data_IF_648170922824
#
_entry.id   IF_648170922824
#
_cell.length_a   1.000
_cell.length_b   1.000
_cell.length_c   1.000
_cell.angle_alpha   90.00
_cell.angle_beta   90.00
_cell.angle_gamma   90.00
#
_symmetry.space_group_name_H-M   'P 1'
#
loop_
_entity.id
_entity.type
_entity.pdbx_description
1 polymer ?
#
# COMPACT_ATOMS: atom_id res chain seq x y z
N UNK A 1 -19.20 -11.16 1.20
CA UNK A 1 -18.84 -9.52 1.28
C UNK A 1 -17.77 -10.28 0.21
N UNK A 2 -17.45 -10.04 -1.06
CA UNK A 2 -16.50 -10.40 -1.67
C UNK A 2 -15.15 -9.17 -1.56
N UNK A 3 -14.22 -10.10 -1.64
CA UNK A 3 -12.98 -8.70 -1.27
C UNK A 3 -12.08 -9.25 -2.89
N UNK A 4 -11.60 -8.13 -3.58
CA UNK A 4 -10.68 -8.60 -4.42
C UNK A 4 -9.29 -7.55 -4.25
N UNK A 5 -8.21 -8.21 -4.77
CA UNK A 5 -7.24 -7.28 -4.10
C UNK A 5 -6.44 -7.11 -5.87
N UNK A 6 -5.99 -6.13 -6.29
CA UNK A 6 -5.72 -5.45 -7.88
C UNK A 6 -4.30 -4.82 -7.52
N UNK A 7 -3.73 -5.47 -8.25
CA UNK A 7 -1.94 -4.76 -7.84
C UNK A 7 -1.28 -4.96 -9.34
N UNK A 8 -1.13 -3.20 -9.51
CA UNK A 8 -0.40 -3.27 -11.40
C UNK A 8 0.87 -2.70 -10.43
N UNK A 9 1.93 -3.23 -11.70
CA UNK A 9 3.57 -2.67 -11.70
C UNK A 9 4.30 -3.09 -12.79
N UNK A 10 4.75 -1.96 -13.12
CA UNK A 10 6.17 -2.41 -14.46
C UNK A 10 6.68 -3.84 -14.74
N UNK A 11 6.61 -3.96 -15.82
CA UNK A 11 7.30 -5.24 -16.37
C UNK A 11 8.03 -6.37 -15.59
N UNK A 12 9.11 -5.31 -14.91
CA UNK A 12 10.23 -6.52 -14.07
C UNK A 12 10.15 -6.12 -12.66
N UNK A 13 8.86 -6.10 -12.17
CA UNK A 13 8.42 -6.57 -10.55
C UNK A 13 8.21 -7.90 -10.32
N UNK A 14 9.11 -8.44 -9.84
CA UNK A 14 8.94 -9.95 -9.53
C UNK A 14 8.13 -10.22 -8.46
N UNK A 15 7.37 -10.94 -8.61
CA UNK A 15 6.04 -11.33 -7.51
C UNK A 15 5.50 -10.44 -6.78
N UNK A 16 4.85 -10.32 -5.65
CA UNK A 16 3.54 -9.47 -5.09
C UNK A 16 4.23 -8.90 -4.62
N UNK A 17 3.59 -7.66 -4.69
CA UNK A 17 4.30 -6.32 -3.81
C UNK A 17 3.92 -6.51 -2.54
N UNK A 18 5.13 -5.78 -1.71
CA UNK A 18 4.74 -5.81 -0.16
C UNK A 18 3.57 -4.48 0.27
N UNK A 19 3.03 -4.15 -0.77
CA UNK A 19 1.98 -3.01 -0.33
C UNK A 19 0.83 -4.17 -0.34
N UNK A 20 0.28 -4.97 -1.63
CA UNK A 20 -0.69 -5.86 -2.02
C UNK A 20 -0.70 -6.67 -0.62
N UNK A 21 0.35 -7.28 -0.33
CA UNK A 21 0.73 -8.57 0.99
C UNK A 21 0.12 -7.75 2.25
N UNK A 22 0.58 -6.88 2.31
CA UNK A 22 -0.04 -5.76 3.65
C UNK A 22 -1.41 -5.46 3.68
N UNK A 23 -1.99 -5.32 2.35
CA UNK A 23 -2.92 -4.98 2.42
C UNK A 23 -3.87 -6.38 2.15
N UNK A 24 -3.16 -7.21 2.01
CA UNK A 24 -4.44 -8.83 2.27
C UNK A 24 -3.90 -9.19 3.57
N UNK A 25 -2.99 -8.82 4.12
CA UNK A 25 -3.57 -9.34 5.90
C UNK A 25 -3.74 -8.53 6.81
N UNK A 26 -4.04 -7.31 6.38
CA UNK A 26 -5.53 -6.41 7.32
C UNK A 26 -6.58 -6.68 6.69
N UNK A 27 -6.95 -7.57 5.49
CA UNK A 27 -8.15 -7.65 4.91
C UNK A 27 -8.19 -9.47 5.11
N UNK A 28 -7.74 -9.95 6.22
CA UNK A 28 -7.45 -11.54 5.79
C UNK A 28 -7.79 -12.57 4.43
N UNK A 29 -7.17 -11.99 3.53
CA UNK A 29 -7.20 -12.17 2.53
C UNK A 29 -5.77 -13.15 1.88
N UNK A 30 -6.01 -14.47 1.60
CA UNK A 30 -5.09 -15.24 0.85
C UNK A 30 -4.43 -14.64 0.01
N UNK A 31 -2.96 -14.97 -0.29
CA UNK A 31 -1.86 -14.39 -1.09
C UNK A 31 -2.11 -14.71 -2.69
N UNK A 32 -2.80 -15.51 -2.41
CA UNK A 32 -3.04 -16.57 -3.73
C UNK A 32 -4.14 -15.75 -4.72
N UNK A 33 -4.95 -15.22 -4.01
CA UNK A 33 -5.97 -14.41 -4.11
C UNK A 33 -5.47 -12.97 -4.75
N UNK A 34 -4.80 -12.39 -4.70
CA UNK A 34 -3.96 -11.56 -5.00
C UNK A 34 -3.97 -11.25 -6.49
N UNK A 35 -4.56 -10.52 -7.30
CA UNK A 35 -4.35 -10.28 -8.91
C UNK A 35 -3.29 -9.40 -9.49
N UNK A 36 -2.60 -9.93 -9.75
CA UNK A 36 -0.99 -9.13 -10.06
C UNK A 36 -1.13 -8.98 -11.70
N UNK A 37 -1.01 -7.50 -11.66
CA UNK A 37 -0.45 -6.83 -13.63
C UNK A 37 0.69 -6.74 -13.61
N UNK A 38 1.30 -6.85 -14.76
CA UNK A 38 2.37 -6.54 -14.81
C UNK A 38 2.77 -5.87 -16.47
N UNK A 39 2.62 -4.23 -16.48
CA UNK A 39 2.61 -4.06 -17.73
C UNK A 39 3.73 -2.64 -17.69
N UNK A 40 3.83 -2.15 -18.42
CA UNK A 40 4.86 -0.74 -19.10
C UNK A 40 5.62 -0.27 -17.75
N UNK A 41 5.91 0.91 -17.52
CA UNK A 41 6.30 1.34 -16.47
C UNK A 41 5.67 1.99 -15.27
N UNK A 42 4.26 1.44 -14.99
CA UNK A 42 3.36 1.82 -13.98
C UNK A 42 4.56 1.63 -12.77
N UNK A 43 4.41 2.68 -11.63
CA UNK A 43 4.90 2.80 -10.54
C UNK A 43 4.55 1.44 -9.42
N UNK A 44 3.17 2.01 -9.68
CA UNK A 44 2.46 1.06 -8.47
C UNK A 44 0.95 1.56 -8.10
N UNK A 45 0.39 0.77 -8.71
CA UNK A 45 -0.96 1.02 -8.25
C UNK A 45 -1.71 -0.22 -7.58
N UNK A 46 -2.70 0.06 -6.77
CA UNK A 46 -3.08 -1.04 -5.66
C UNK A 46 -4.91 -0.58 -5.61
N UNK A 47 -5.83 -1.46 -5.85
CA UNK A 47 -6.87 -1.48 -5.78
C UNK A 47 -7.90 -2.59 -4.71
N UNK A 48 -8.71 -2.22 -3.70
CA UNK A 48 -9.10 -3.10 -3.11
C UNK A 48 -10.97 -2.81 -3.44
N UNK A 49 -11.34 -4.10 -3.98
CA UNK A 49 -12.87 -4.12 -4.12
C UNK A 49 -13.67 -4.83 -3.62
N UNK A 50 -14.62 -4.34 -3.06
CA UNK A 50 -15.70 -4.98 -2.02
C UNK A 50 -16.90 -5.12 -3.10
N UNK A 51 -17.16 -6.34 -2.73
CA UNK A 51 -18.65 -6.80 -3.35
C UNK A 51 -19.90 -7.03 -2.61
N UNK A 52 -20.54 -6.35 -2.76
CA UNK A 52 -22.04 -6.25 -2.16
C UNK A 52 -23.00 -6.71 -3.15
N UNK A 53 -24.24 -7.86 -2.47
CA UNK A 53 -25.16 -8.04 -3.64
C UNK A 53 -25.79 -6.74 -4.80
N UNK A 54 -26.14 -6.01 -4.46
CA UNK A 54 -26.14 -4.72 -5.35
C UNK A 54 -25.07 -3.31 -5.41
N UNK A 55 -23.96 -3.24 -4.68
CA UNK A 55 -22.89 -2.31 -5.00
C UNK A 55 -21.84 -3.03 -4.59
N UNK A 56 -21.02 -2.18 -5.20
CA UNK A 56 -18.95 -1.89 -4.95
C UNK A 56 -18.56 -0.88 -4.23
N UNK A 57 -17.39 -1.34 -3.82
CA UNK A 57 -16.78 -0.06 -3.06
C UNK A 57 -15.27 -0.21 -3.37
N UNK A 58 -15.11 0.88 -4.44
CA UNK A 58 -13.52 0.60 -4.81
C UNK A 58 -12.73 1.49 -4.12
N UNK A 59 -11.29 0.96 -3.69
CA UNK A 59 -10.28 1.85 -2.64
C UNK A 59 -9.13 2.10 -3.97
N UNK A 60 -8.69 2.85 -4.37
CA UNK A 60 -7.57 2.96 -5.38
C UNK A 60 -6.81 4.01 -4.54
N UNK A 61 -4.92 3.14 -4.74
CA UNK A 61 -3.97 4.02 -4.31
C UNK A 61 -3.22 3.87 -5.69
N UNK A 62 -2.70 5.05 -6.16
CA UNK A 62 -1.73 5.03 -7.58
C UNK A 62 -0.43 6.03 -7.07
N UNK A 63 0.37 5.72 -7.37
CA UNK A 63 2.02 6.08 -6.93
C UNK A 63 2.24 6.82 -8.83
N UNK A 64 1.93 7.49 -8.62
CA UNK A 64 2.03 9.10 -9.98
C UNK A 64 3.96 8.14 -10.30
N UNK A 65 4.90 8.51 -9.24
CA UNK A 65 5.83 9.17 -9.51
C UNK A 65 6.90 8.10 -8.21
N UNK A 66 7.60 7.83 -8.55
CA UNK A 66 8.80 7.27 -7.40
C UNK A 66 9.26 8.18 -6.55
N UNK A 67 8.95 9.53 -6.37
CA UNK A 67 9.33 10.47 -5.59
C UNK A 67 8.17 10.35 -4.37
N UNK A 68 7.30 10.02 -4.98
CA UNK A 68 6.18 10.02 -3.74
C UNK A 68 6.99 8.88 -2.71
N UNK A 69 7.64 8.01 -3.01
CA UNK A 69 8.14 7.69 -1.85
C UNK A 69 9.61 7.82 -0.83
N UNK A 70 9.75 9.30 -1.51
CA UNK A 70 11.03 9.66 -1.28
C UNK A 70 10.21 10.83 -0.34
N UNK A 71 9.18 11.44 -0.35
CA UNK A 71 8.71 12.35 0.65
C UNK A 71 8.20 11.52 1.82
N UNK A 72 7.90 10.61 1.55
CA UNK A 72 7.73 9.42 2.90
C UNK A 72 9.02 9.24 3.60
N UNK A 73 9.83 9.29 3.08
CA UNK A 73 11.42 8.72 3.75
C UNK A 73 12.04 10.39 4.62
N UNK A 74 11.97 11.53 3.73
CA UNK A 74 12.52 12.81 3.76
C UNK A 74 11.60 12.52 5.42
N UNK A 75 9.84 12.59 5.80
CA UNK A 75 9.03 12.88 6.58
C UNK A 75 9.47 12.05 7.94
N UNK A 76 9.99 10.88 7.67
CA UNK A 76 10.51 9.83 9.22
C UNK A 76 11.02 10.36 9.09
N UNK A 77 12.36 10.69 8.64
CA UNK A 77 14.02 11.37 8.59
C UNK A 77 13.99 12.32 9.62
N UNK A 78 13.03 13.53 9.43
CA UNK A 78 12.61 14.78 9.76
C UNK A 78 12.08 14.22 11.28
N UNK A 79 11.43 13.19 11.17
CA UNK A 79 10.26 13.31 12.63
C UNK A 79 11.13 12.05 13.40
N UNK A 80 11.95 11.31 12.99
CA UNK A 80 12.87 10.33 13.95
C UNK A 80 13.45 10.92 14.77
N UNK A 81 14.05 12.09 14.59
CA UNK A 81 15.65 12.56 15.08
C UNK A 81 15.51 12.86 16.81
N UNK A 82 14.18 13.39 17.59
CA UNK A 82 14.23 13.01 18.51
C UNK A 82 13.58 11.91 19.09
N UNK A 83 13.43 10.47 18.39
CA UNK A 83 12.77 9.60 19.15
C UNK A 83 14.21 9.12 19.54
N UNK A 84 13.68 8.17 20.74
CA UNK A 84 14.92 7.11 21.59
C UNK A 84 15.13 6.02 20.71
N UNK A 85 15.93 5.39 20.77
CA UNK A 85 16.24 4.27 19.96
C UNK A 85 15.43 3.04 19.60
N UNK A 86 14.75 2.46 19.15
CA UNK A 86 14.68 1.74 19.14
C UNK A 86 13.75 1.19 17.36
N UNK A 87 12.60 0.07 17.29
CA UNK A 87 12.41 -0.31 15.93
C UNK A 87 11.05 0.46 15.52
N UNK A 88 10.89 1.14 14.48
CA UNK A 88 9.80 2.09 14.08
C UNK A 88 9.79 1.56 12.44
N UNK A 89 7.85 1.69 12.86
CA UNK A 89 6.82 1.48 11.79
C UNK A 89 6.78 2.74 10.90
N UNK A 90 6.42 2.70 9.90
CA UNK A 90 6.26 4.42 9.27
C UNK A 90 5.16 5.03 10.35
N UNK A 91 3.99 4.10 10.41
CA UNK A 91 2.66 4.07 11.52
C UNK A 91 2.92 5.12 12.55
N UNK A 92 4.24 4.59 13.26
CA UNK A 92 4.39 5.20 14.54
C UNK A 92 4.99 6.52 14.56
N UNK A 93 5.70 6.57 13.90
CA UNK A 93 5.73 8.38 13.24
C UNK A 93 4.79 9.13 12.93
N UNK A 94 3.50 8.59 11.68
CA UNK A 94 2.42 8.93 10.98
C UNK A 94 1.65 9.73 11.89
N UNK A 95 0.96 8.60 12.79
CA UNK A 95 0.11 8.26 13.32
C UNK A 95 -0.13 9.57 14.36
N UNK A 96 0.93 10.14 14.92
CA UNK A 96 0.66 11.67 15.83
C UNK A 96 0.12 13.01 15.02
N UNK A 97 0.01 13.01 13.89
CA UNK A 97 -0.41 13.64 12.82
C UNK A 97 -2.07 13.88 12.67
N UNK A 98 -2.31 12.37 12.80
CA UNK A 98 -4.39 12.17 12.33
C UNK A 98 -5.20 12.07 14.02
N UNK A 99 -4.47 12.76 14.90
CA UNK A 99 -5.02 12.80 16.19
C UNK A 99 -5.68 14.42 16.12
N UNK A 100 -6.41 14.45 15.77
CA UNK A 100 -7.51 15.90 16.12
C UNK A 100 -8.02 15.92 17.38
#
# INVERSE_FOLDING_TARGET
>A
MDIEIIEEHFKGKDGISGTALKIAEALEVEKDEINSVRVGGIVGKHEVVFGFPFQTVRLVHESISREAFGSGVIFVAENLRDKKEGLFNFEDILTPYFAV
#
